data_IF_237157758049
#
_entry.id   IF_237157758049
#
_cell.length_a   1.000
_cell.length_b   1.000
_cell.length_c   1.000
_cell.angle_alpha   90.00
_cell.angle_beta   90.00
_cell.angle_gamma   90.00
#
_symmetry.space_group_name_H-M   'P 1'
#
loop_
_entity.id
_entity.type
_entity.pdbx_description
1 polymer ?
#
# COMPACT_ATOMS: atom_id res chain seq x y z
N UNK A 1 21.00 3.03 -7.39
CA UNK A 1 19.90 3.17 -6.26
C UNK A 1 19.03 3.23 -7.38
N UNK A 2 18.34 2.03 -6.89
CA UNK A 2 16.77 1.98 -7.66
C UNK A 2 15.76 2.64 -6.92
N UNK A 3 14.81 3.26 -7.89
CA UNK A 3 14.09 4.32 -7.47
C UNK A 3 12.27 3.99 -8.31
N UNK A 4 11.28 3.94 -7.32
CA UNK A 4 10.20 3.82 -7.98
C UNK A 4 9.85 5.20 -8.99
N UNK A 5 9.19 5.19 -10.02
CA UNK A 5 8.50 6.59 -10.44
C UNK A 5 7.06 6.29 -9.92
N UNK A 6 6.43 7.42 -9.38
CA UNK A 6 5.60 7.69 -9.15
C UNK A 6 4.63 8.73 -9.87
N UNK A 7 3.98 8.88 -11.10
CA UNK A 7 4.00 9.92 -12.17
C UNK A 7 5.38 10.32 -12.51
N UNK A 8 5.40 12.33 -12.10
CA UNK A 8 6.37 12.80 -12.74
C UNK A 8 7.50 12.96 -11.02
N UNK A 9 7.21 11.85 -10.32
CA UNK A 9 8.17 11.63 -8.75
C UNK A 9 9.10 10.40 -8.74
N UNK A 10 10.11 10.65 -8.36
CA UNK A 10 11.41 9.08 -8.11
C UNK A 10 11.30 9.51 -6.91
N UNK A 11 10.86 8.16 -6.15
CA UNK A 11 10.91 8.01 -5.04
C UNK A 11 11.79 6.96 -4.89
N UNK A 12 12.72 6.93 -3.85
CA UNK A 12 13.36 5.95 -2.80
C UNK A 12 12.41 4.69 -2.09
N UNK A 13 12.90 3.62 -1.89
CA UNK A 13 12.04 2.92 -1.13
C UNK A 13 11.50 2.90 0.23
N UNK A 14 12.28 4.10 0.88
CA UNK A 14 11.82 4.54 2.73
C UNK A 14 10.69 5.64 2.10
N UNK A 15 11.36 6.92 1.41
CA UNK A 15 10.19 7.33 0.60
C UNK A 15 8.95 6.80 0.58
N UNK A 16 8.79 6.37 -0.53
CA UNK A 16 7.54 5.18 -0.74
C UNK A 16 7.06 4.49 0.38
N UNK A 17 7.79 4.05 1.43
CA UNK A 17 7.38 3.14 2.73
C UNK A 17 6.32 3.97 3.43
N UNK A 18 7.10 5.22 3.55
CA UNK A 18 6.62 6.57 4.20
C UNK A 18 5.30 7.29 3.78
N UNK A 19 5.07 7.68 2.54
CA UNK A 19 4.42 7.60 1.43
C UNK A 19 3.02 6.71 1.86
N UNK A 20 2.90 5.44 2.23
CA UNK A 20 1.81 4.72 2.01
C UNK A 20 1.57 4.62 3.39
N UNK A 21 2.27 4.16 4.25
CA UNK A 21 2.23 4.20 5.53
C UNK A 21 1.17 5.75 6.15
N UNK A 22 1.74 6.98 5.73
CA UNK A 22 0.67 7.89 5.56
C UNK A 22 -0.67 7.60 4.83
N UNK A 23 -0.53 7.17 3.97
CA UNK A 23 -1.89 7.03 3.16
C UNK A 23 -2.57 6.03 3.85
N UNK A 24 -2.06 5.18 4.26
CA UNK A 24 -2.44 4.17 4.96
C UNK A 24 -3.47 4.73 6.44
N UNK A 25 -2.60 5.72 6.71
CA UNK A 25 -3.20 6.50 8.71
C UNK A 25 -4.23 6.89 8.03
N UNK A 26 -3.83 7.82 6.70
CA UNK A 26 -5.27 8.75 6.66
C UNK A 26 -6.44 8.00 6.44
N UNK A 27 -6.58 6.53 5.87
CA UNK A 27 -8.34 5.78 5.36
C UNK A 27 -8.29 5.16 6.86
N UNK A 28 -7.79 5.31 7.86
CA UNK A 28 -7.40 4.28 9.22
C UNK A 28 -7.15 3.36 9.42
N UNK A 29 -6.24 2.68 8.41
CA UNK A 29 -5.49 1.70 8.69
C UNK A 29 -3.90 1.79 9.22
N UNK A 30 -4.50 2.26 10.69
CA UNK A 30 -3.03 2.65 11.40
C UNK A 30 -1.70 1.28 11.71
N UNK A 31 -2.66 -0.21 11.36
CA UNK A 31 -2.41 -0.57 12.59
C UNK A 31 -1.28 -1.89 11.68
N UNK A 32 -0.13 -1.48 10.95
CA UNK A 32 1.15 -2.33 10.44
C UNK A 32 2.28 -2.61 11.29
N UNK A 33 2.68 -3.85 11.09
CA UNK A 33 4.27 -4.13 11.44
C UNK A 33 5.10 -4.30 10.37
N UNK A 34 4.70 -4.04 9.22
CA UNK A 34 5.85 -3.56 8.68
C UNK A 34 5.67 -3.33 7.14
N UNK A 35 6.38 -2.27 6.26
CA UNK A 35 6.30 -1.95 4.75
C UNK A 35 7.26 -2.58 4.09
N UNK A 36 7.49 -3.36 3.15
CA UNK A 36 8.44 -3.46 2.61
C UNK A 36 8.45 -3.16 1.46
N UNK A 37 9.20 -3.01 0.48
CA UNK A 37 9.12 -2.14 -1.17
C UNK A 37 10.65 -3.01 -1.63
N UNK A 38 10.54 -3.69 -2.39
CA UNK A 38 11.15 -4.33 -3.48
C UNK A 38 11.12 -3.15 -4.80
N UNK A 39 11.53 -2.33 -4.75
CA UNK A 39 11.94 -1.43 -6.19
C UNK A 39 12.56 -2.24 -7.78
N UNK A 40 12.80 -2.75 -7.64
CA UNK A 40 13.57 -3.93 -8.69
C UNK A 40 12.50 -4.71 -9.09
N UNK A 41 11.96 -5.33 -8.48
CA UNK A 41 10.42 -6.38 -9.28
C UNK A 41 9.24 -5.37 -8.94
N UNK A 42 9.23 -3.95 -8.66
CA UNK A 42 7.94 -2.98 -8.72
C UNK A 42 6.72 -3.66 -7.73
N UNK A 43 7.41 -4.50 -6.25
CA UNK A 43 7.13 -5.10 -5.59
C UNK A 43 7.02 -5.11 -4.47
N UNK A 44 5.29 -4.38 -3.32
CA UNK A 44 5.59 -4.08 -1.97
C UNK A 44 4.66 -5.42 -1.31
N UNK A 45 4.89 -5.64 -0.01
CA UNK A 45 4.91 -6.29 0.85
C UNK A 45 4.45 -5.47 2.01
N UNK A 46 3.16 -5.96 2.62
CA UNK A 46 2.72 -5.38 3.68
C UNK A 46 2.11 -5.61 5.13
N UNK A 47 2.87 -6.09 6.12
CA UNK A 47 2.17 -7.28 7.08
C UNK A 47 1.68 -6.06 8.06
N UNK A 48 -0.10 -6.59 8.10
CA UNK A 48 -0.72 -5.83 8.97
C UNK A 48 -1.03 -6.52 10.25
N UNK A 49 -1.49 -6.07 11.63
CA UNK A 49 -2.00 -6.63 12.93
C UNK A 49 -2.68 -7.46 13.37
N UNK A 50 -4.09 -6.77 11.83
CA UNK A 50 -5.52 -7.78 11.77
C UNK A 50 -5.43 -8.17 10.48
N UNK A 51 -6.23 -9.11 10.10
CA UNK A 51 -6.35 -9.58 9.03
C UNK A 51 -7.40 -8.79 8.06
N UNK A 52 -8.62 -7.40 9.21
CA UNK A 52 -9.29 -6.67 8.67
C UNK A 52 -8.57 -5.41 8.00
N UNK A 53 -7.53 -5.34 8.41
CA UNK A 53 -6.98 -4.31 7.20
C UNK A 53 -6.05 -4.00 6.11
N UNK A 54 -5.47 -5.72 6.46
CA UNK A 54 -4.81 -6.33 4.83
C UNK A 54 -6.47 -6.89 3.86
N UNK A 55 -7.43 -7.19 4.43
CA UNK A 55 -8.46 -7.16 3.66
C UNK A 55 -9.28 -6.06 3.07
N UNK A 56 -8.98 -4.87 3.83
CA UNK A 56 -9.72 -3.18 3.49
C UNK A 56 -8.70 -3.13 2.56
N UNK A 57 -6.56 -3.42 2.45
CA UNK A 57 -5.88 -2.45 1.97
C UNK A 57 -6.16 -3.53 0.38
N UNK A 58 -6.33 -4.60 0.33
CA UNK A 58 -6.21 -5.85 -1.01
C UNK A 58 -7.79 -4.89 -2.03
N UNK A 59 -8.96 -4.83 -1.18
CA UNK A 59 -10.10 -4.28 -1.81
C UNK A 59 -9.94 -2.70 -2.14
N UNK A 60 -9.00 -1.89 -1.98
CA UNK A 60 -8.95 -0.63 -2.25
C UNK A 60 -8.07 -0.80 -3.49
N UNK A 61 -7.03 -1.70 -3.40
CA UNK A 61 -6.22 -1.63 -4.23
C UNK A 61 -6.74 -2.89 -5.78
N UNK A 62 -7.85 -3.10 -5.42
CA UNK A 62 -8.22 -3.94 -6.48
C UNK A 62 -8.17 -5.30 -6.75
N UNK A 63 -7.17 -5.55 -6.07
CA UNK A 63 -6.41 -6.95 -5.85
C UNK A 63 -7.36 -7.98 -4.86
N UNK A 64 -8.10 -8.49 -5.56
CA UNK A 64 -9.08 -9.53 -4.74
C UNK A 64 -7.79 -11.22 -4.87
N UNK A 65 -7.06 -11.20 -4.66
CA UNK A 65 -6.26 -12.20 -4.39
C UNK A 65 -6.83 -13.09 -2.68
N UNK A 66 -7.10 -14.08 -3.16
CA UNK A 66 -8.12 -15.01 -2.78
C UNK A 66 -7.00 -15.47 -1.32
N UNK A 67 -5.71 -14.90 -1.36
CA UNK A 67 -4.28 -15.56 -0.32
C UNK A 67 -4.25 -14.03 0.36
N UNK A 68 -4.44 -13.33 0.35
CA UNK A 68 -4.85 -12.15 0.98
C UNK A 68 -5.99 -12.27 1.72
N UNK A 69 -6.88 -12.61 1.86
CA UNK A 69 -7.95 -12.91 2.50
C UNK A 69 -7.87 -13.92 3.94
N UNK A 70 -6.76 -14.37 3.78
CA UNK A 70 -6.81 -15.60 5.19
C UNK A 70 -5.67 -15.24 6.00
N UNK A 71 -5.01 -14.39 5.41
CA UNK A 71 -3.40 -13.78 5.89
C UNK A 71 -3.22 -12.41 6.21
N UNK A 72 -2.63 -12.07 7.07
CA UNK A 72 -2.41 -10.45 8.16
C UNK A 72 -1.47 -9.70 6.47
N UNK A 73 -1.30 -10.54 5.74
CA UNK A 73 -0.13 -9.85 4.74
C UNK A 73 -0.80 -9.20 3.21
N UNK A 74 -0.53 -8.28 2.88
CA UNK A 74 -0.95 -7.69 1.72
C UNK A 74 0.68 -8.01 0.83
N UNK A 75 -0.08 -8.33 -0.32
CA UNK A 75 1.49 -8.13 -1.17
C UNK A 75 0.92 -7.93 -2.54
N UNK A 76 1.61 -7.08 -3.18
CA UNK A 76 1.36 -6.92 -4.91
C UNK A 76 3.20 -6.64 -5.73
N UNK A 77 2.69 -6.88 -6.59
CA UNK A 77 3.80 -6.69 -7.70
C UNK A 77 3.47 -5.42 -8.71
N UNK A 78 2.72 -4.50 -8.11
CA UNK A 78 2.55 -2.98 -8.78
C UNK A 78 2.34 -1.73 -7.36
N UNK A 79 3.42 -1.66 -7.09
CA UNK A 79 3.82 -0.48 -6.12
C UNK A 79 2.71 0.86 -6.59
N UNK A 80 3.00 1.28 -7.55
CA UNK A 80 2.43 2.48 -8.02
C UNK A 80 0.71 2.62 -8.19
N UNK A 81 0.14 1.18 -8.83
CA UNK A 81 -1.46 1.01 -8.59
C UNK A 81 -1.73 1.07 -7.21
N UNK A 82 -1.07 0.72 -6.11
CA UNK A 82 -1.15 0.62 -4.82
C UNK A 82 -1.57 2.06 -4.10
N UNK A 83 -0.12 3.08 -4.70
CA UNK A 83 -0.12 4.37 -4.26
C UNK A 83 -1.37 4.80 -4.66
N UNK A 84 -1.84 4.89 -6.12
CA UNK A 84 -2.71 5.36 -6.72
C UNK A 84 -4.10 5.33 -6.12
N UNK A 85 -4.25 3.79 -5.46
CA UNK A 85 -5.69 3.70 -5.20
C UNK A 85 -5.63 4.03 -3.76
N UNK A 86 -4.53 4.12 -2.91
CA UNK A 86 -4.49 4.66 -1.40
C UNK A 86 -4.90 5.93 -1.47
N UNK A 87 -4.29 7.06 -2.49
CA UNK A 87 -4.51 8.71 -2.46
C UNK A 87 -5.99 9.11 -3.21
N UNK A 88 -6.62 8.18 -4.11
CA UNK A 88 -7.49 7.59 -4.28
C UNK A 88 -8.83 7.77 -3.16
N UNK A 89 -8.48 6.88 -2.39
CA UNK A 89 -9.42 6.51 -0.94
C UNK A 89 -9.67 7.47 0.03
N UNK A 90 -7.72 7.92 -0.03
CA UNK A 90 -7.87 9.30 1.17
C UNK A 90 -8.49 10.56 0.74
N UNK A 91 -8.68 10.63 -0.96
CA UNK A 91 -8.83 11.94 -1.57
C UNK A 91 -10.44 11.81 -0.97
N UNK A 92 -11.34 11.04 -1.58
CA UNK A 92 -12.59 10.46 -1.12
C UNK A 92 -13.04 10.70 0.25
N UNK A 93 -11.95 10.01 0.93
CA UNK A 93 -12.45 10.10 2.67
C UNK A 93 -11.99 11.58 3.02
N UNK A 94 -11.41 12.35 2.49
CA UNK A 94 -11.98 14.29 2.88
C UNK A 94 -12.40 14.99 2.33
N UNK A 95 -13.52 13.96 1.68
CA UNK A 95 -14.49 14.68 0.88
C UNK A 95 -15.72 14.87 0.97
N UNK A 96 -15.98 14.05 2.69
CA UNK A 96 -16.97 13.60 3.22
C UNK A 96 -17.30 14.51 4.62
#
# INVERSE_FOLDING_TARGET
>A
MDYLNFGNQKMACDEAAEFIANSLAIIGLERFQSIQIDTKKDSITIHFDNQEDAQVTSIICGESDSKVLTSKKFQTTNVQAVMAALVNCALQSASC
#
